data_IF_344088612581
#
_entry.id   IF_344088612581
#
_cell.length_a   1.000
_cell.length_b   1.000
_cell.length_c   1.000
_cell.angle_alpha   90.00
_cell.angle_beta   90.00
_cell.angle_gamma   90.00
#
_symmetry.space_group_name_H-M   'P 1'
#
loop_
_entity.id
_entity.type
_entity.pdbx_description
1 polymer ?
#
# COMPACT_ATOMS: atom_id res chain seq x y z
N UNK A 1 11.31 -18.34 -3.46
CA UNK A 1 10.04 -19.28 -2.93
C UNK A 1 8.66 -18.83 -4.21
N UNK A 2 7.70 -19.78 -3.95
CA UNK A 2 6.37 -18.92 -4.56
C UNK A 2 5.74 -17.50 -4.57
N UNK A 3 5.95 -16.91 -3.49
CA UNK A 3 5.51 -15.87 -2.56
C UNK A 3 6.95 -14.03 -3.42
N UNK A 4 7.86 -14.55 -3.40
CA UNK A 4 8.78 -13.95 -4.00
C UNK A 4 8.62 -14.00 -5.67
N UNK A 5 8.28 -14.81 -6.10
CA UNK A 5 8.29 -14.54 -7.62
C UNK A 5 6.79 -13.94 -7.71
N UNK A 6 6.02 -13.72 -6.81
CA UNK A 6 4.39 -12.81 -6.98
C UNK A 6 5.22 -11.69 -6.94
N UNK A 7 5.80 -11.28 -5.61
CA UNK A 7 6.59 -10.05 -5.43
C UNK A 7 7.20 -8.87 -6.78
N UNK A 8 7.85 -9.95 -6.97
CA UNK A 8 8.91 -9.45 -8.01
C UNK A 8 8.50 -9.19 -9.24
N UNK A 9 7.33 -9.91 -9.49
CA UNK A 9 6.25 -9.94 -10.93
C UNK A 9 5.56 -8.81 -10.69
N UNK A 10 5.04 -8.28 -9.93
CA UNK A 10 3.84 -6.97 -9.37
C UNK A 10 5.16 -6.18 -9.53
N UNK A 11 6.33 -6.32 -8.76
CA UNK A 11 7.14 -5.25 -8.99
C UNK A 11 7.95 -4.84 -10.42
N UNK A 12 7.71 -6.05 -10.84
CA UNK A 12 8.25 -5.72 -12.26
C UNK A 12 7.20 -4.85 -13.70
N UNK A 13 6.18 -5.07 -13.20
CA UNK A 13 5.23 -4.67 -13.81
C UNK A 13 5.48 -3.05 -13.86
N UNK A 14 5.26 -2.89 -12.24
CA UNK A 14 5.22 -1.41 -11.69
C UNK A 14 6.38 -0.96 -12.34
N UNK A 15 7.42 -1.13 -12.26
CA UNK A 15 8.92 -0.72 -13.31
C UNK A 15 8.35 -0.26 -13.89
N UNK A 16 7.93 -1.54 -15.52
CA UNK A 16 7.58 -0.87 -16.80
C UNK A 16 6.73 0.14 -16.76
N UNK A 17 5.32 0.43 -16.25
CA UNK A 17 4.37 1.41 -16.15
C UNK A 17 5.20 2.57 -15.82
N UNK A 18 6.27 2.80 -14.29
CA UNK A 18 6.31 3.98 -14.26
C UNK A 18 7.67 4.50 -14.97
N UNK A 19 8.78 3.51 -15.84
CA UNK A 19 9.22 3.96 -17.16
C UNK A 19 8.61 4.27 -18.03
N UNK A 20 6.92 4.06 -18.40
CA UNK A 20 6.51 3.95 -19.68
C UNK A 20 5.93 6.01 -19.47
N UNK A 21 5.66 5.77 -18.08
CA UNK A 21 5.09 7.21 -17.81
C UNK A 21 6.08 8.24 -18.05
N UNK A 22 7.62 8.20 -17.47
CA UNK A 22 8.83 9.15 -17.70
C UNK A 22 8.99 8.94 -19.01
N UNK A 23 8.84 7.92 -20.01
CA UNK A 23 8.94 8.56 -21.03
C UNK A 23 7.85 8.87 -21.82
N UNK A 24 6.70 8.95 -21.57
CA UNK A 24 5.57 9.48 -21.94
C UNK A 24 5.02 10.61 -22.07
N UNK A 25 5.89 11.17 -20.20
CA UNK A 25 5.74 12.84 -20.28
C UNK A 25 7.05 13.35 -20.96
N UNK A 26 8.59 12.46 -20.87
CA UNK A 26 9.29 13.22 -21.79
C UNK A 26 8.70 13.27 -23.47
N UNK A 27 8.58 12.55 -23.74
CA UNK A 27 8.29 12.25 -25.29
C UNK A 27 7.06 13.06 -26.19
N UNK A 28 6.01 13.61 -24.72
CA UNK A 28 4.73 13.86 -25.82
C UNK A 28 4.18 14.98 -25.56
N UNK A 29 4.35 15.37 -23.61
CA UNK A 29 3.95 16.62 -22.96
C UNK A 29 4.90 17.48 -22.68
N UNK A 30 6.38 17.22 -22.40
CA UNK A 30 7.32 17.79 -22.44
C UNK A 30 7.33 18.48 -21.32
N UNK A 31 6.99 18.58 -20.02
CA UNK A 31 6.97 18.83 -18.72
C UNK A 31 6.68 18.04 -17.84
N UNK A 32 6.98 17.85 -16.85
CA UNK A 32 7.18 17.40 -15.68
C UNK A 32 5.99 17.84 -14.53
N UNK A 33 4.74 17.25 -13.99
CA UNK A 33 4.18 17.83 -13.35
C UNK A 33 4.42 17.19 -11.67
N UNK A 34 3.81 17.56 -11.13
CA UNK A 34 3.67 17.56 -9.34
C UNK A 34 3.25 16.28 -9.27
N UNK A 35 2.43 15.81 -10.20
CA UNK A 35 1.68 14.55 -9.61
C UNK A 35 2.76 13.30 -10.43
N UNK A 36 4.01 13.45 -10.97
CA UNK A 36 5.05 12.75 -11.75
C UNK A 36 5.54 12.26 -10.60
N UNK A 37 6.02 13.48 -9.84
CA UNK A 37 7.09 13.37 -8.74
C UNK A 37 6.77 12.49 -7.56
N UNK A 38 6.04 12.75 -6.84
CA UNK A 38 4.92 11.43 -6.20
C UNK A 38 4.84 10.27 -6.73
N UNK A 39 4.08 9.94 -7.83
CA UNK A 39 4.45 8.93 -8.29
C UNK A 39 5.59 8.05 -8.64
N UNK A 40 6.76 9.10 -8.75
CA UNK A 40 8.09 8.26 -9.13
C UNK A 40 8.57 7.87 -7.37
N UNK A 41 7.76 9.13 -6.54
CA UNK A 41 7.94 8.40 -5.14
C UNK A 41 7.92 7.17 -4.40
N UNK A 42 6.22 7.06 -4.67
CA UNK A 42 5.72 6.15 -4.36
C UNK A 42 6.17 4.67 -5.15
N UNK A 43 6.85 4.37 -6.49
CA UNK A 43 7.59 3.99 -6.77
C UNK A 43 8.80 3.73 -5.95
N UNK A 44 9.70 4.14 -5.50
CA UNK A 44 10.76 4.22 -4.92
C UNK A 44 10.17 3.54 -3.30
N UNK A 45 9.45 4.15 -2.75
CA UNK A 45 9.04 3.48 -1.65
C UNK A 45 8.40 1.99 -1.47
N UNK A 46 8.21 1.68 -2.79
CA UNK A 46 7.52 0.21 -3.28
C UNK A 46 9.26 -1.03 -3.63
N UNK A 47 9.86 0.07 -4.26
CA UNK A 47 10.97 -0.58 -4.54
C UNK A 47 11.83 -1.10 -2.79
N UNK A 48 11.84 -0.06 -2.25
CA UNK A 48 12.51 -0.43 -0.58
C UNK A 48 11.50 -1.22 -0.57
N UNK A 49 10.04 -1.27 -0.01
CA UNK A 49 9.02 -2.25 0.80
C UNK A 49 9.48 -3.47 -0.15
N UNK A 50 9.87 -3.83 -1.37
CA UNK A 50 10.09 -5.07 -2.00
C UNK A 50 11.32 -5.50 -1.66
N UNK A 51 12.75 -4.76 -1.80
CA UNK A 51 14.13 -5.12 -1.02
C UNK A 51 13.28 -5.58 0.66
N UNK A 52 12.84 -4.79 1.37
CA UNK A 52 12.48 -5.34 2.70
C UNK A 52 11.98 -6.46 2.75
N UNK A 53 11.06 -7.04 2.08
CA UNK A 53 10.29 -8.04 2.21
C UNK A 53 10.63 -9.23 1.39
N UNK A 54 11.56 -8.98 0.46
CA UNK A 54 12.64 -10.44 -0.24
C UNK A 54 13.90 -10.58 1.30
N UNK A 55 13.96 -9.84 1.82
CA UNK A 55 14.88 -10.26 3.05
C UNK A 55 14.21 -11.05 4.10
N UNK A 56 13.34 -10.16 4.41
CA UNK A 56 12.37 -10.81 5.18
C UNK A 56 11.43 -12.77 5.43
N UNK A 57 11.12 -12.37 4.13
CA UNK A 57 10.58 -13.76 3.73
C UNK A 57 11.05 -14.82 4.64
N UNK A 58 12.14 -15.47 3.97
CA UNK A 58 12.60 -16.55 4.17
C UNK A 58 13.08 -16.50 5.67
N UNK A 59 12.85 -15.72 6.67
CA UNK A 59 13.35 -15.53 8.25
C UNK A 59 11.80 -15.71 8.47
N UNK A 60 10.70 -15.17 8.04
CA UNK A 60 9.49 -15.91 8.00
C UNK A 60 8.65 -17.19 7.79
N UNK A 61 8.96 -17.57 6.98
CA UNK A 61 9.05 -19.27 6.19
C UNK A 61 9.67 -19.96 6.71
N UNK A 62 11.16 -19.32 7.83
CA UNK A 62 11.54 -20.22 9.14
C UNK A 62 10.93 -20.05 10.02
N UNK A 63 10.43 -19.52 10.52
CA UNK A 63 9.55 -19.00 11.94
C UNK A 63 8.53 -20.08 11.80
N UNK A 64 7.68 -19.80 10.77
CA UNK A 64 6.78 -20.74 10.25
C UNK A 64 6.60 -21.86 10.53
N UNK A 65 8.07 -22.92 9.58
CA UNK A 65 8.12 -23.86 9.92
C UNK A 65 8.10 -24.57 11.07
N UNK A 66 9.12 -23.94 12.05
CA UNK A 66 9.27 -23.86 13.78
C UNK A 66 8.04 -24.08 14.33
N UNK A 67 7.35 -22.95 14.06
CA UNK A 67 6.12 -22.76 14.82
C UNK A 67 4.94 -24.23 14.55
N UNK A 68 4.77 -24.67 13.49
CA UNK A 68 4.13 -25.60 12.87
C UNK A 68 4.80 -27.19 13.81
N UNK A 69 5.78 -26.96 13.43
CA UNK A 69 7.22 -28.22 14.46
C UNK A 69 6.48 -28.58 15.85
N UNK A 70 6.52 -27.71 16.45
CA UNK A 70 6.33 -26.88 17.96
C UNK A 70 4.93 -27.35 18.43
N UNK A 71 4.12 -26.72 17.16
CA UNK A 71 2.79 -27.13 17.28
C UNK A 71 2.64 -28.65 17.59
N UNK A 72 2.87 -29.17 16.47
CA UNK A 72 2.72 -30.87 16.97
C UNK A 72 3.52 -31.88 17.66
N UNK A 73 4.94 -31.56 17.83
CA UNK A 73 5.41 -31.72 19.17
C UNK A 73 6.56 -30.56 19.82
N UNK A 74 6.20 -30.84 20.99
CA UNK A 74 6.94 -29.37 22.26
C UNK A 74 8.18 -29.30 21.76
N UNK A 75 8.84 -30.87 21.82
CA UNK A 75 10.28 -30.98 22.20
C UNK A 75 10.94 -30.85 20.80
N UNK A 76 10.29 -30.21 19.89
CA UNK A 76 11.13 -30.00 18.90
C UNK A 76 12.47 -29.01 19.15
N UNK A 77 13.59 -29.52 18.61
CA UNK A 77 14.67 -28.75 18.49
C UNK A 77 14.47 -27.28 17.88
N UNK A 78 15.45 -26.82 18.01
CA UNK A 78 15.30 -25.22 17.22
C UNK A 78 16.10 -25.74 15.86
N UNK A 79 15.60 -24.90 14.94
CA UNK A 79 16.07 -24.93 14.06
C UNK A 79 17.78 -23.89 13.82
N UNK A 80 18.12 -23.28 14.98
CA UNK A 80 19.32 -23.15 15.07
C UNK A 80 19.32 -22.64 16.52
N UNK A 81 20.47 -22.22 16.78
CA UNK A 81 21.19 -22.18 18.37
C UNK A 81 20.06 -21.19 18.64
N UNK A 82 19.91 -20.89 19.88
CA UNK A 82 18.97 -20.09 20.65
C UNK A 82 19.05 -18.71 20.52
N UNK A 83 20.89 -18.42 21.05
CA UNK A 83 21.28 -16.99 20.40
C UNK A 83 20.75 -16.49 18.94
N UNK A 84 20.95 -17.05 18.24
CA UNK A 84 20.99 -17.10 16.60
C UNK A 84 19.51 -16.83 16.11
N UNK A 85 18.88 -18.00 16.76
CA UNK A 85 17.04 -17.80 16.48
C UNK A 85 16.48 -15.90 16.77
N UNK A 86 17.03 -15.64 18.05
CA UNK A 86 16.60 -14.68 19.00
C UNK A 86 17.53 -13.28 18.12
N UNK A 87 18.37 -13.47 17.87
CA UNK A 87 18.69 -12.62 16.44
C UNK A 87 18.13 -12.28 15.69
N UNK A 88 17.97 -13.04 14.85
CA UNK A 88 16.57 -13.44 13.74
C UNK A 88 15.49 -12.73 14.11
N UNK A 89 14.74 -13.15 15.07
CA UNK A 89 13.31 -12.53 15.21
C UNK A 89 13.67 -10.78 15.45
N UNK A 90 14.34 -10.92 16.45
CA UNK A 90 14.50 -9.17 16.26
C UNK A 90 14.62 -8.57 14.97
N UNK A 91 15.59 -9.09 14.29
CA UNK A 91 16.05 -8.40 13.16
C UNK A 91 14.75 -8.70 12.20
N UNK A 92 14.06 -9.98 12.16
CA UNK A 92 12.46 -9.71 11.42
C UNK A 92 11.37 -8.33 11.77
N UNK A 93 11.33 -8.44 13.24
CA UNK A 93 11.02 -7.34 14.03
C UNK A 93 10.65 -5.53 13.19
N UNK A 94 12.52 -5.51 13.68
CA UNK A 94 12.75 -3.91 13.10
C UNK A 94 12.57 -3.85 11.34
N UNK A 95 12.34 -5.10 10.73
CA UNK A 95 12.44 -5.30 9.27
C UNK A 95 10.77 -5.45 9.01
N UNK A 96 9.60 -5.44 9.90
CA UNK A 96 8.64 -5.57 9.93
C UNK A 96 7.71 -3.96 10.15
N UNK A 97 8.42 -3.33 10.70
CA UNK A 97 8.20 -2.02 11.52
C UNK A 97 8.56 -0.86 10.34
N UNK A 98 10.06 -1.41 9.60
CA UNK A 98 10.51 -0.49 8.40
C UNK A 98 9.37 -0.46 7.32
N UNK A 99 9.07 -2.23 7.17
CA UNK A 99 7.90 -2.76 6.09
C UNK A 99 6.70 -1.92 6.20
N UNK A 100 6.26 -1.52 7.14
CA UNK A 100 5.01 -0.99 7.45
C UNK A 100 4.86 0.43 7.53
N UNK A 101 5.72 1.26 7.46
CA UNK A 101 6.03 2.22 7.49
C UNK A 101 6.05 2.73 5.75
N UNK A 102 6.79 1.56 4.85
CA UNK A 102 7.40 1.90 3.43
C UNK A 102 6.03 1.40 3.07
N UNK A 103 5.51 0.54 3.58
CA UNK A 103 3.64 0.40 2.86
C UNK A 103 3.00 1.78 3.01
N UNK A 104 2.63 1.94 4.00
CA UNK A 104 1.95 3.26 4.28
C UNK A 104 1.90 4.48 3.25
N UNK A 105 3.71 4.74 2.84
CA UNK A 105 4.19 5.86 2.06
C UNK A 105 3.89 5.47 0.91
N UNK A 106 4.05 4.73 0.56
CA UNK A 106 3.55 3.82 -0.85
C UNK A 106 2.40 4.13 -1.10
N UNK A 107 1.43 4.23 -0.36
CA UNK A 107 -0.18 4.00 -0.69
C UNK A 107 0.08 5.81 -0.57
N UNK A 108 -0.10 6.36 0.57
CA UNK A 108 -0.37 7.56 0.24
C UNK A 108 0.18 8.61 -0.86
N UNK A 109 1.82 8.25 -1.24
CA UNK A 109 2.27 8.73 -2.41
C UNK A 109 1.28 8.39 -3.73
N UNK A 110 0.52 7.24 -4.13
CA UNK A 110 -0.05 7.32 -5.02
C UNK A 110 -1.10 8.07 -4.75
N UNK A 111 -2.16 8.03 -3.66
CA UNK A 111 -3.33 9.23 -3.20
C UNK A 111 -2.83 10.20 -4.02
N UNK A 112 -2.14 11.15 -3.41
CA UNK A 112 -1.44 12.25 -3.21
C UNK A 112 -1.37 12.63 -4.78
N UNK A 113 -0.55 11.89 -5.91
CA UNK A 113 -0.68 11.51 -7.19
C UNK A 113 -1.37 12.13 -8.09
N UNK A 114 -2.65 10.48 -7.68
CA UNK A 114 -4.15 11.19 -7.99
C UNK A 114 -4.91 12.85 -7.74
N UNK A 115 -4.56 12.97 -5.93
CA UNK A 115 -5.23 14.31 -5.82
C UNK A 115 -4.69 15.49 -6.50
N UNK A 116 -2.86 15.37 -6.51
CA UNK A 116 -2.64 16.36 -7.80
C UNK A 116 -3.21 16.10 -9.22
N UNK A 117 -3.61 15.00 -9.96
CA UNK A 117 -3.47 15.03 -11.01
C UNK A 117 -4.87 15.91 -11.02
N UNK A 118 -6.18 15.59 -9.92
CA UNK A 118 -7.14 16.03 -9.84
C UNK A 118 -7.22 17.51 -9.94
N UNK A 119 -5.99 18.53 -8.91
CA UNK A 119 -6.14 19.51 -8.78
C UNK A 119 -6.35 20.23 -10.47
N UNK A 120 -5.08 20.00 -11.37
CA UNK A 120 -4.95 20.29 -12.42
C UNK A 120 -6.19 20.35 -13.37
N UNK A 121 -7.36 19.22 -12.99
CA UNK A 121 -8.42 19.30 -13.98
C UNK A 121 -9.09 20.51 -13.32
N UNK A 122 -9.60 20.92 -11.72
CA UNK A 122 -10.32 21.99 -11.60
C UNK A 122 -9.75 23.25 -11.46
N UNK A 123 -8.60 23.66 -12.12
CA UNK A 123 -7.78 24.84 -11.90
C UNK A 123 -8.91 25.80 -12.79
N UNK A 124 -9.56 26.51 -11.86
CA UNK A 124 -10.32 27.67 -12.24
C UNK A 124 -11.97 27.82 -11.92
N UNK A 125 -12.12 26.39 -10.96
CA UNK A 125 -13.46 26.44 -10.29
C UNK A 125 -13.35 26.83 -8.48
N UNK A 126 -13.34 27.92 -8.31
CA UNK A 126 -12.84 28.56 -6.93
C UNK A 126 -13.55 27.26 -5.84
N UNK A 127 -15.07 26.85 -6.08
CA UNK A 127 -15.64 26.16 -5.15
C UNK A 127 -15.08 24.93 -5.00
N UNK A 128 -14.99 24.55 -6.49
CA UNK A 128 -14.02 22.81 -6.34
C UNK A 128 -12.40 22.52 -5.31
N UNK A 129 -11.80 23.96 -5.79
CA UNK A 129 -10.36 24.51 -4.84
C UNK A 129 -10.67 23.91 -3.61
N UNK A 130 -11.57 24.66 -2.50
CA UNK A 130 -11.75 24.73 -1.77
C UNK A 130 -12.11 23.38 -1.10
N UNK A 131 -13.14 22.87 -1.62
CA UNK A 131 -13.66 21.43 -1.63
C UNK A 131 -12.11 20.13 -1.72
N UNK A 132 -11.44 20.56 -2.48
CA UNK A 132 -9.94 19.53 -2.78
C UNK A 132 -8.86 19.86 -2.01
N UNK A 133 -8.46 21.43 -1.47
CA UNK A 133 -7.88 21.75 -0.23
C UNK A 133 -8.75 21.05 1.09
N UNK A 134 -9.64 20.43 1.61
CA UNK A 134 -10.11 19.84 2.04
C UNK A 134 -9.82 18.74 2.18
N UNK A 135 -10.05 17.86 1.01
CA UNK A 135 -9.75 16.90 0.66
C UNK A 135 -8.48 16.54 1.13
N UNK A 136 -7.42 16.56 0.24
CA UNK A 136 -6.32 17.24 0.81
C UNK A 136 -5.37 17.00 2.14
N UNK A 137 -6.09 17.68 2.55
CA UNK A 137 -5.91 17.83 4.01
C UNK A 137 -6.20 17.04 5.24
N UNK A 138 -6.98 16.49 4.68
CA UNK A 138 -7.85 15.25 5.78
C UNK A 138 -7.32 13.79 5.13
N UNK A 139 -6.62 13.53 3.85
CA UNK A 139 -5.85 12.50 3.46
C UNK A 139 -4.38 12.68 4.23
N UNK A 140 -4.01 13.98 4.51
CA UNK A 140 -2.79 14.30 4.96
C UNK A 140 -3.00 14.07 6.31
N UNK A 141 -3.94 14.39 6.97
CA UNK A 141 -4.40 13.96 8.52
C UNK A 141 -4.51 12.17 8.69
N UNK A 142 -4.66 11.46 7.97
CA UNK A 142 -4.68 10.44 7.71
C UNK A 142 -3.47 9.62 7.53
N UNK A 143 -2.75 10.02 6.88
CA UNK A 143 -1.31 9.76 6.35
C UNK A 143 -0.64 9.46 7.95
N UNK A 144 -0.19 10.90 8.50
CA UNK A 144 0.15 11.41 9.91
C UNK A 144 -0.21 10.02 11.03
N UNK A 145 -1.77 10.32 10.86
CA UNK A 145 -2.34 9.09 12.07
C UNK A 145 -1.94 7.75 11.58
N UNK A 146 -1.75 7.10 10.18
CA UNK A 146 -0.91 5.82 10.02
C UNK A 146 0.05 5.75 10.32
N UNK A 147 0.80 6.52 10.37
CA UNK A 147 2.21 6.59 10.67
C UNK A 147 2.44 6.65 12.35
N UNK A 148 1.82 7.63 12.77
CA UNK A 148 1.71 7.67 14.24
C UNK A 148 1.26 6.12 14.90
N UNK A 149 0.33 5.50 14.52
CA UNK A 149 -0.22 4.52 15.00
C UNK A 149 0.95 3.69 15.07
N UNK A 150 2.03 3.39 13.99
CA UNK A 150 2.50 2.58 13.97
C UNK A 150 3.72 2.32 14.85
N UNK A 151 3.94 3.94 15.29
CA UNK A 151 5.23 4.45 16.37
C UNK A 151 4.18 3.83 17.66
N UNK A 152 2.86 4.13 17.91
CA UNK A 152 2.24 3.50 19.27
C UNK A 152 1.90 1.80 19.12
N UNK A 153 2.37 1.46 18.49
CA UNK A 153 1.81 -0.17 18.38
C UNK A 153 1.95 -0.54 19.71
N UNK A 154 3.50 -0.37 20.26
CA UNK A 154 3.42 -0.93 21.63
C UNK A 154 3.96 0.09 22.91
N UNK A 155 3.94 0.12 23.51
CA UNK A 155 4.47 1.04 25.28
C UNK A 155 5.40 0.31 25.68
N UNK A 156 6.15 0.87 26.48
CA UNK A 156 7.36 1.71 25.73
C UNK A 156 7.69 0.77 24.22
N UNK A 157 8.00 2.06 23.40
CA UNK A 157 8.50 1.55 21.91
C UNK A 157 9.62 0.35 22.09
N UNK A 158 10.85 0.85 22.90
CA UNK A 158 11.64 0.37 22.89
C UNK A 158 11.68 -2.10 23.07
N UNK A 159 10.78 -1.90 23.84
CA UNK A 159 9.95 -2.91 24.00
C UNK A 159 10.03 -3.94 22.60
N UNK A 160 9.41 -3.26 21.45
CA UNK A 160 9.65 -3.86 20.01
C UNK A 160 10.64 -4.10 18.98
N UNK A 161 11.69 -3.33 20.04
CA UNK A 161 13.54 -4.01 19.17
C UNK A 161 13.94 -4.81 20.17
N UNK A 162 13.32 -5.70 21.26
CA UNK A 162 13.54 -6.89 22.37
C UNK A 162 13.18 -8.11 21.82
N UNK A 163 13.73 -8.90 22.13
CA UNK A 163 14.09 -10.34 21.69
C UNK A 163 12.31 -10.76 22.32
N UNK A 164 11.95 -10.60 23.95
CA UNK A 164 10.40 -10.20 23.88
C UNK A 164 9.19 -9.70 23.02
N UNK A 165 9.83 -9.30 22.16
CA UNK A 165 9.27 -7.94 21.13
C UNK A 165 8.01 -7.79 22.03
N UNK A 166 6.34 -7.48 21.79
CA UNK A 166 4.85 -7.25 22.12
C UNK A 166 4.64 -7.73 22.60
N UNK A 167 5.08 -9.15 23.29
CA UNK A 167 4.16 -9.91 23.85
C UNK A 167 3.29 -10.16 24.92
N UNK A 168 3.01 -8.35 25.03
CA UNK A 168 2.31 -8.51 26.68
C UNK A 168 0.70 -8.59 25.67
N UNK A 169 -0.32 -9.07 26.74
CA UNK A 169 -1.80 -9.37 26.44
C UNK A 169 -2.24 -7.70 26.17
N UNK A 170 -2.21 -6.59 26.81
CA UNK A 170 -2.33 -4.99 26.31
C UNK A 170 -1.61 -4.94 24.78
N UNK A 171 -0.31 -5.12 24.89
CA UNK A 171 0.43 -4.59 23.66
C UNK A 171 -0.45 -5.13 22.32
N UNK A 172 -0.68 -6.93 22.30
CA UNK A 172 -1.44 -7.36 21.19
C UNK A 172 -3.02 -6.84 21.00
N UNK A 173 -3.67 -6.06 22.09
CA UNK A 173 -4.53 -5.66 22.16
C UNK A 173 -4.50 -4.14 21.26
N UNK A 174 -3.42 -3.62 21.77
CA UNK A 174 -3.00 -2.20 21.02
C UNK A 174 -2.48 -2.01 19.66
N UNK A 175 -1.89 -3.53 19.21
CA UNK A 175 -1.54 -3.94 17.55
C UNK A 175 -2.59 -4.04 16.92
N UNK A 176 -3.65 -4.98 17.13
CA UNK A 176 -4.76 -4.90 16.84
C UNK A 176 -5.70 -3.91 16.51
N UNK A 177 -6.05 -2.99 17.55
CA UNK A 177 -6.27 -1.70 17.67
C UNK A 177 -6.01 -0.67 16.52
N UNK A 178 -4.44 -0.86 16.23
CA UNK A 178 -3.42 -0.32 15.74
C UNK A 178 -3.82 -0.35 13.65
N UNK A 179 -3.64 -1.88 14.32
CA UNK A 179 -3.65 -2.23 12.37
C UNK A 179 -5.44 -1.64 11.92
N UNK A 180 -6.42 -1.94 13.14
CA UNK A 180 -7.84 -1.98 12.55
C UNK A 180 -7.95 -0.26 12.34
N UNK A 181 -7.73 0.46 13.27
CA UNK A 181 -7.72 2.30 12.87
C UNK A 181 -7.01 2.10 11.63
N UNK A 182 -5.75 1.97 11.16
CA UNK A 182 -5.05 2.61 10.08
C UNK A 182 -5.71 1.88 8.73
N UNK A 183 -6.11 0.59 8.65
CA UNK A 183 -6.73 0.45 7.74
C UNK A 183 -8.31 0.75 7.41
N UNK A 184 -8.83 1.14 8.82
CA UNK A 184 -10.17 2.24 8.33
C UNK A 184 -9.75 4.00 7.63
N UNK A 185 -8.54 3.94 8.16
CA UNK A 185 -8.25 5.44 7.86
C UNK A 185 -7.49 5.16 6.26
N UNK A 186 -7.26 4.23 6.09
CA UNK A 186 -7.03 4.04 4.71
C UNK A 186 -7.94 3.93 3.53
N UNK A 187 -9.16 3.37 3.76
CA UNK A 187 -10.38 3.09 3.03
C UNK A 187 -11.10 4.52 3.21
N UNK A 188 -10.97 5.45 4.36
CA UNK A 188 -11.35 6.68 4.22
C UNK A 188 -11.25 7.40 3.62
N UNK A 189 -9.45 7.28 3.41
CA UNK A 189 -8.87 8.44 2.48
C UNK A 189 -8.95 8.18 1.04
N UNK A 190 -9.17 6.59 0.74
CA UNK A 190 -9.73 6.29 -0.57
C UNK A 190 -11.10 6.44 -0.87
N UNK A 191 -12.21 6.66 -0.21
CA UNK A 191 -13.52 7.02 -0.71
C UNK A 191 -13.50 8.53 -1.08
N UNK A 192 -12.33 9.40 -0.30
CA UNK A 192 -12.62 10.91 -0.29
C UNK A 192 -12.26 11.30 -1.30
N UNK A 193 -10.62 10.40 -1.93
CA UNK A 193 -10.34 10.75 -3.03
C UNK A 193 -10.88 10.36 -4.60
N UNK A 194 -12.25 9.19 -3.83
CA UNK A 194 -12.85 8.74 -5.44
C UNK A 194 -13.77 9.49 -5.49
N UNK A 195 -14.32 10.27 -4.20
CA UNK A 195 -15.38 11.17 -3.85
C UNK A 195 -15.01 12.44 -5.01
N UNK A 196 -14.31 12.63 -5.05
CA UNK A 196 -13.78 14.04 -6.04
C UNK A 196 -13.82 14.36 -7.12
N UNK A 197 -13.43 13.26 -7.96
CA UNK A 197 -14.07 12.80 -9.47
C UNK A 197 -15.68 13.02 -9.54
N UNK A 198 -16.26 12.02 -8.70
CA UNK A 198 -17.84 12.05 -8.62
C UNK A 198 -18.65 13.27 -8.51
N UNK A 199 -18.11 13.94 -7.71
CA UNK A 199 -19.07 15.45 -7.62
C UNK A 199 -18.50 16.37 -8.77
N UNK A 200 -17.57 16.15 -9.34
CA UNK A 200 -17.16 16.90 -10.92
C UNK A 200 -18.03 16.50 -11.86
N UNK A 201 -17.96 14.89 -11.93
CA UNK A 201 -18.66 14.62 -13.20
C UNK A 201 -20.69 15.01 -13.46
N UNK A 202 -20.89 15.04 -11.71
CA UNK A 202 -22.59 15.55 -11.62
C UNK A 202 -22.39 16.87 -12.15
N UNK A 203 -21.78 18.34 -12.09
CA UNK A 203 -21.93 19.84 -12.20
C UNK A 203 -21.81 20.09 -13.50
N UNK A 204 -20.56 19.26 -14.59
CA UNK A 204 -19.89 19.78 -15.80
C UNK A 204 -20.42 19.46 -16.71
N UNK A 205 -20.81 19.52 -17.82
CA UNK A 205 -21.11 19.02 -18.81
C UNK A 205 -19.44 18.50 -19.11
N UNK A 206 -19.12 17.83 -19.11
CA UNK A 206 -17.62 16.70 -19.39
C UNK A 206 -17.61 16.30 -20.21
N UNK A 207 -16.85 15.90 -21.21
CA UNK A 207 -16.82 15.18 -22.49
C UNK A 207 -16.53 13.94 -22.12
N UNK A 208 -17.23 12.93 -23.18
CA UNK A 208 -17.05 11.55 -23.01
C UNK A 208 -16.20 10.78 -22.87
N UNK A 209 -14.63 11.41 -23.57
CA UNK A 209 -13.70 10.77 -22.93
C UNK A 209 -13.11 10.81 -21.55
N UNK A 210 -13.52 12.05 -20.69
CA UNK A 210 -13.26 12.17 -19.53
C UNK A 210 -13.88 11.63 -18.72
N UNK A 211 -15.46 11.38 -18.66
CA UNK A 211 -16.27 10.17 -18.62
C UNK A 211 -16.08 8.61 -17.82
N UNK A 212 -15.10 8.60 -19.20
CA UNK A 212 -14.98 7.26 -19.23
C UNK A 212 -13.03 6.80 -18.62
N UNK A 213 -12.52 7.71 -18.70
CA UNK A 213 -11.17 7.47 -17.69
C UNK A 213 -11.49 8.19 -16.24
N UNK A 214 -12.46 9.06 -16.00
CA UNK A 214 -12.79 8.75 -14.48
C UNK A 214 -13.87 7.71 -13.74
N UNK A 215 -14.26 6.90 -14.98
CA UNK A 215 -14.93 5.97 -15.08
C UNK A 215 -13.89 4.41 -14.39
N UNK A 216 -13.21 4.54 -15.28
CA UNK A 216 -11.82 3.60 -15.15
C UNK A 216 -10.88 3.93 -13.51
N UNK A 217 -10.63 5.29 -13.19
CA UNK A 217 -9.90 5.72 -12.14
C UNK A 217 -11.09 5.08 -10.64
N UNK A 218 -12.29 5.17 -11.09
CA UNK A 218 -13.32 4.49 -9.38
C UNK A 218 -13.27 3.15 -10.01
N UNK A 219 -13.53 2.56 -11.19
CA UNK A 219 -13.17 1.31 -10.55
C UNK A 219 -11.76 0.36 -9.69
N UNK A 220 -10.59 1.23 -10.29
CA UNK A 220 -9.53 1.23 -9.82
C UNK A 220 -9.76 1.41 -8.25
N UNK A 221 -9.83 2.40 -7.73
CA UNK A 221 -10.50 2.38 -6.34
C UNK A 221 -10.77 1.64 -5.66
N UNK A 222 -11.57 1.20 -6.32
CA UNK A 222 -12.99 -0.24 -5.58
C UNK A 222 -11.87 -1.27 -5.78
N UNK A 223 -11.01 -1.20 -6.50
CA UNK A 223 -9.75 -2.33 -6.24
C UNK A 223 -9.08 -2.40 -5.53
N UNK A 224 -8.34 -1.50 -4.90
CA UNK A 224 -7.81 -1.06 -3.80
C UNK A 224 -8.47 -1.10 -2.44
N UNK A 225 -9.51 -0.75 -2.45
CA UNK A 225 -10.31 -1.50 -1.32
C UNK A 225 -10.39 -2.53 -1.05
N UNK A 226 -10.70 -3.35 -1.95
CA UNK A 226 -10.85 -4.79 -1.99
C UNK A 226 -9.64 -5.24 -1.56
N UNK A 227 -8.86 -5.30 -1.67
CA UNK A 227 -7.54 -5.62 -1.21
C UNK A 227 -7.33 -4.93 0.07
N UNK A 228 -7.53 -3.86 0.56
CA UNK A 228 -7.60 -3.30 2.04
C UNK A 228 -8.15 -4.19 2.84
N UNK A 229 -9.67 -4.75 2.61
CA UNK A 229 -10.58 -5.51 3.01
C UNK A 229 -9.88 -6.97 3.15
N UNK A 230 -9.49 -7.28 1.96
CA UNK A 230 -8.51 -8.65 2.72
C UNK A 230 -7.37 -8.71 3.73
N UNK A 231 -6.79 -7.93 3.47
CA UNK A 231 -5.65 -7.43 4.32
C UNK A 231 -6.39 -7.68 5.84
N UNK A 232 -7.38 -7.12 5.99
CA UNK A 232 -7.83 -6.69 7.08
C UNK A 232 -8.64 -7.96 7.85
N UNK A 233 -9.07 -8.80 6.89
CA UNK A 233 -9.97 -10.21 7.22
C UNK A 233 -8.75 -11.00 7.52
N UNK A 234 -7.69 -11.21 6.83
CA UNK A 234 -6.03 -11.77 6.92
C UNK A 234 -5.35 -11.40 8.25
N UNK A 235 -5.48 -9.92 8.69
CA UNK A 235 -5.12 -10.20 9.87
C UNK A 235 -6.19 -10.28 11.27
N UNK A 236 -7.18 -10.12 10.68
CA UNK A 236 -8.43 -10.58 11.90
C UNK A 236 -8.36 -11.94 12.34
N UNK A 237 -8.15 -12.64 10.94
CA UNK A 237 -8.08 -14.34 11.79
C UNK A 237 -6.79 -14.29 12.25
N UNK A 238 -5.76 -14.24 11.88
CA UNK A 238 -4.27 -13.98 12.65
C UNK A 238 -4.24 -13.53 14.04
N UNK A 239 -5.13 -12.67 14.48
CA UNK A 239 -5.23 -12.34 15.82
C UNK A 239 -6.27 -13.43 16.75
N UNK A 240 -7.79 -13.85 15.71
CA UNK A 240 -8.89 -14.33 16.64
C UNK A 240 -8.60 -15.76 16.76
N UNK A 241 -7.62 -16.01 15.63
CA UNK A 241 -7.53 -17.79 15.54
C UNK A 241 -5.96 -17.86 16.51
N UNK A 242 -5.28 -16.95 16.93
CA UNK A 242 -4.31 -17.46 17.71
C UNK A 242 -4.48 -18.20 18.85
N UNK A 243 -5.21 -18.33 19.59
CA UNK A 243 -5.23 -19.19 20.51
C UNK A 243 -5.93 -20.92 20.18
N UNK A 244 -6.92 -20.79 18.95
CA UNK A 244 -7.46 -21.99 18.62
C UNK A 244 -6.63 -22.75 17.37
N UNK A 245 -5.74 -22.33 16.60
CA UNK A 245 -5.40 -22.99 15.02
C UNK A 245 -3.86 -21.98 15.20
N UNK A 246 -2.62 -23.28 15.45
CA UNK A 246 -1.31 -22.30 15.60
C UNK A 246 -1.50 -22.44 13.95
N UNK A 247 -1.34 -22.94 13.19
CA UNK A 247 -1.50 -23.24 11.37
C UNK A 247 -1.79 -21.25 11.15
N UNK A 248 -2.46 -20.95 11.63
CA UNK A 248 -2.88 -19.30 11.47
C UNK A 248 -2.61 -18.17 11.77
N UNK A 249 -2.06 -18.73 12.89
CA UNK A 249 -1.05 -17.83 13.64
C UNK A 249 0.67 -17.75 13.43
N UNK A 250 0.93 -19.39 12.67
CA UNK A 250 2.01 -18.86 12.08
C UNK A 250 2.32 -18.73 10.28
N UNK A 251 1.22 -18.81 9.44
CA UNK A 251 1.26 -18.22 8.72
C UNK A 251 0.77 -16.12 8.62
N UNK A 252 0.40 -15.69 9.59
CA UNK A 252 -0.15 -14.38 10.17
C UNK A 252 1.02 -13.25 9.45
N UNK A 253 2.27 -12.84 9.72
CA UNK A 253 3.46 -12.09 9.27
C UNK A 253 3.41 -11.95 7.70
N UNK A 254 3.40 -13.79 6.97
CA UNK A 254 3.66 -13.82 5.75
C UNK A 254 2.42 -13.54 4.88
N UNK A 255 1.14 -13.74 5.32
CA UNK A 255 0.48 -13.55 4.20
C UNK A 255 -0.19 -11.84 4.58
N UNK A 256 0.37 -10.83 5.93
CA UNK A 256 0.02 -9.59 5.69
C UNK A 256 1.00 -9.01 4.78
N UNK A 257 2.48 -9.86 4.77
CA UNK A 257 3.43 -9.12 3.96
C UNK A 257 3.30 -9.35 2.62
N UNK A 258 2.81 -10.21 2.11
CA UNK A 258 2.25 -10.43 0.80
C UNK A 258 0.66 -9.45 0.23
N UNK A 259 0.05 -9.84 1.47
CA UNK A 259 -0.92 -8.46 0.95
C UNK A 259 -0.98 -7.50 0.67
N UNK A 260 -0.01 -6.49 1.81
CA UNK A 260 0.38 -5.53 1.56
C UNK A 260 1.41 -5.09 0.51
N UNK A 261 1.97 -6.04 0.05
CA UNK A 261 2.32 -5.69 -0.91
C UNK A 261 2.08 -5.69 -2.54
N UNK A 262 1.00 -6.85 -2.35
CA UNK A 262 0.04 -6.81 -3.64
C UNK A 262 -0.73 -5.04 -3.48
N UNK A 263 -1.47 -4.89 -2.45
CA UNK A 263 -1.72 -3.35 -2.35
C UNK A 263 -0.89 -2.39 -2.93
N UNK A 264 -0.01 -2.35 -2.26
CA UNK A 264 1.06 -1.31 -2.14
C UNK A 264 1.55 -1.07 -4.06
N UNK A 265 1.64 -2.36 -4.69
CA UNK A 265 2.46 -2.60 -6.23
C UNK A 265 0.88 -1.88 -7.16
N UNK A 266 -0.34 -2.78 -6.37
CA UNK A 266 -1.44 -2.12 -7.23
C UNK A 266 -1.57 -0.34 -7.23
N UNK A 267 -1.81 -0.19 -5.92
CA UNK A 267 -2.00 1.25 -5.85
C UNK A 267 -0.92 2.10 -6.84
N UNK A 268 0.31 1.79 -6.94
CA UNK A 268 1.74 2.47 -8.03
C UNK A 268 0.64 2.53 -9.33
N UNK A 269 0.68 0.89 -9.57
CA UNK A 269 -0.12 0.65 -11.16
C UNK A 269 -1.26 1.60 -11.33
N UNK A 270 -1.99 2.13 -9.80
CA UNK A 270 -3.32 3.10 -10.34
C UNK A 270 -2.78 4.51 -10.56
N UNK A 271 -1.89 4.78 -9.73
CA UNK A 271 -1.42 6.07 -9.61
C UNK A 271 -0.62 6.80 -10.86
N UNK A 272 0.11 5.62 -11.41
CA UNK A 272 0.60 5.88 -13.21
C UNK A 272 -0.68 5.87 -14.51
N UNK A 273 -1.98 5.43 -14.56
CA UNK A 273 -2.80 5.16 -15.13
C UNK A 273 -3.41 6.82 -16.27
N UNK A 274 -3.26 7.40 -15.16
CA UNK A 274 -3.52 8.86 -15.17
C UNK A 274 -2.65 9.28 -16.93
N UNK A 275 -1.65 8.85 -16.58
CA UNK A 275 -0.49 9.50 -17.73
C UNK A 275 -0.71 8.81 -18.89
N UNK A 276 -1.04 7.52 -18.73
CA UNK A 276 -1.46 6.53 -19.99
C UNK A 276 -2.47 7.00 -20.56
N UNK A 277 -3.76 7.59 -19.97
CA UNK A 277 -4.86 8.06 -20.59
C UNK A 277 -4.49 9.16 -21.77
N UNK A 278 -3.51 10.10 -21.36
CA UNK A 278 -2.59 10.88 -22.76
C UNK A 278 -2.51 10.49 -24.01
N UNK A 279 -2.34 9.27 -23.83
CA UNK A 279 -1.79 8.76 -25.14
C UNK A 279 -2.90 8.04 -25.80
N UNK A 280 -4.40 7.70 -25.55
CA UNK A 280 -4.81 7.75 -26.18
C UNK A 280 -6.04 8.63 -26.67
N UNK A 281 -5.81 9.79 -25.87
CA UNK A 281 -6.07 10.91 -26.69
C UNK A 281 -5.78 11.36 -27.84
N UNK A 282 -4.22 11.32 -27.80
CA UNK A 282 -3.55 11.49 -28.86
C UNK A 282 -3.42 11.32 -30.12
N UNK A 283 -2.95 9.72 -30.07
CA UNK A 283 -3.72 8.49 -30.95
C UNK A 283 -5.31 8.71 -31.93
N UNK A 284 -5.88 8.56 -30.87
CA UNK A 284 -7.19 9.18 -31.63
C UNK A 284 -7.54 10.38 -31.94
N UNK A 285 -6.64 11.36 -31.89
CA UNK A 285 -6.84 12.61 -32.97
C UNK A 285 -5.61 12.91 -34.04
N UNK A 286 -5.08 11.86 -33.94
CA UNK A 286 -4.18 11.71 -35.36
C UNK A 286 -4.87 11.08 -36.32
N UNK A 287 -5.63 10.14 -36.12
CA UNK A 287 -6.58 8.96 -36.58
C UNK A 287 -7.83 9.90 -37.07
N UNK A 288 -8.02 10.85 -36.70
CA UNK A 288 -9.33 11.66 -37.30
C UNK A 288 -8.87 12.80 -37.93
N UNK A 289 -7.89 13.53 -38.32
CA UNK A 289 -7.38 14.29 -38.95
C UNK A 289 -6.32 13.44 -40.53
N UNK A 290 -6.35 12.08 -40.46
CA UNK A 290 -5.99 11.75 -41.61
C UNK A 290 -7.31 10.74 -42.11
N UNK A 291 -8.27 10.75 -41.67
CA UNK A 291 -9.50 9.91 -42.14
C UNK A 291 -10.34 11.73 -43.07
#
# INVERSE_FOLDING_TARGET
TFWQAIVWTLWSVALVTSIGRVILRHRIQGQFHADDYLALLGFIFLSALTAVVTVVTPIFEMERSYLLAAASNPLTPLPLPEAQFVAQTVKSLKLMFAQMLLFWSTLWAGKFSLLVFFRNMVIGIPKYMYIWWAVFTLVLLTYLACVLSNFLTCAPLDKYWSATGCSSPDDLKRSDASIKFATAADIFADFLVMLLPLRLLWTLQISRKQKVALGCMFSLGIIVIVFAFVRLSNVTKATSQAKTNPTTLANGPILLSLWSTIEAAVAVLVSNLPAFRSLLRTAGNTRRTNS
#
